data_IF_519523935614
#
_entry.id   IF_519523935614
#
_cell.length_a   1.000
_cell.length_b   1.000
_cell.length_c   1.000
_cell.angle_alpha   90.00
_cell.angle_beta   90.00
_cell.angle_gamma   90.00
#
_symmetry.space_group_name_H-M   'P 1'
#
loop_
_entity.id
_entity.type
_entity.pdbx_description
1 polymer ?
#
# COMPACT_ATOMS: atom_id res chain seq x y z
N UNK A 1 -53.54 -67.35 37.29
CA UNK A 1 -54.11 -66.63 35.77
C UNK A 1 -52.84 -66.02 34.94
N UNK A 2 -52.11 -67.14 34.41
CA UNK A 2 -51.91 -67.25 33.22
C UNK A 2 -52.12 -65.79 31.89
N UNK A 3 -51.32 -65.76 31.06
CA UNK A 3 -49.98 -66.63 30.12
C UNK A 3 -49.23 -65.51 29.65
N UNK A 4 -47.98 -66.32 29.03
CA UNK A 4 -47.84 -66.07 27.61
C UNK A 4 -47.00 -64.54 27.51
N UNK A 5 -45.71 -64.73 26.75
CA UNK A 5 -44.70 -65.65 26.67
C UNK A 5 -44.20 -64.97 25.46
N UNK A 6 -42.97 -65.14 24.66
CA UNK A 6 -42.78 -64.76 23.19
C UNK A 6 -41.44 -63.84 23.49
N UNK A 7 -39.88 -64.34 23.49
CA UNK A 7 -38.77 -63.50 23.28
C UNK A 7 -38.43 -63.85 21.46
N UNK A 8 -38.02 -63.03 21.08
CA UNK A 8 -36.86 -63.29 20.56
C UNK A 8 -35.56 -62.35 20.28
N UNK A 9 -34.66 -62.93 20.11
CA UNK A 9 -33.26 -62.64 19.25
C UNK A 9 -32.81 -61.09 19.13
N UNK A 10 -31.97 -60.90 19.49
CA UNK A 10 -30.45 -60.02 18.59
C UNK A 10 -30.58 -58.90 18.01
N UNK A 11 -30.20 -57.90 18.23
CA UNK A 11 -29.21 -56.94 17.54
C UNK A 11 -28.62 -56.36 18.01
N UNK A 12 -26.78 -56.74 18.45
CA UNK A 12 -25.84 -55.24 19.26
C UNK A 12 -25.30 -55.12 17.95
N UNK A 13 -25.99 -53.90 17.38
CA UNK A 13 -25.44 -52.95 16.77
C UNK A 13 -24.04 -52.13 17.23
N UNK A 14 -22.62 -52.96 16.70
CA UNK A 14 -21.86 -52.66 17.49
C UNK A 14 -20.95 -51.24 16.21
N UNK A 15 -21.65 -50.49 16.98
CA UNK A 15 -20.78 -49.07 16.33
C UNK A 15 -19.46 -49.01 16.22
N UNK A 16 -18.83 -49.17 15.05
CA UNK A 16 -17.27 -49.65 14.51
C UNK A 16 -16.77 -47.94 14.81
N UNK A 17 -16.07 -47.94 15.85
CA UNK A 17 -15.34 -46.65 16.13
C UNK A 17 -14.15 -46.68 15.51
N UNK A 18 -13.51 -46.05 14.16
CA UNK A 18 -12.50 -46.23 13.40
C UNK A 18 -12.63 -46.00 12.42
N UNK A 19 -13.24 -46.00 11.27
CA UNK A 19 -13.18 -45.29 9.92
C UNK A 19 -12.21 -43.73 9.67
N UNK A 20 -13.50 -42.93 10.28
CA UNK A 20 -13.66 -41.56 10.07
C UNK A 20 -12.48 -40.92 10.78
N UNK A 21 -12.25 -41.26 12.01
CA UNK A 21 -10.73 -41.53 12.05
C UNK A 21 -9.58 -40.89 11.51
N UNK A 22 -9.34 -42.28 11.05
CA UNK A 22 -8.12 -42.31 10.22
C UNK A 22 -7.75 -41.34 8.87
N UNK A 23 -9.24 -41.46 8.17
CA UNK A 23 -9.31 -40.61 7.03
C UNK A 23 -8.89 -39.15 7.36
N UNK A 24 -9.86 -38.87 8.36
CA UNK A 24 -9.00 -37.26 9.14
C UNK A 24 -7.70 -37.04 9.41
N UNK A 25 -6.79 -38.06 9.73
CA UNK A 25 -5.99 -38.02 9.97
C UNK A 25 -4.70 -38.28 8.93
N UNK A 26 -5.25 -38.91 8.19
CA UNK A 26 -4.24 -39.37 6.59
C UNK A 26 -4.56 -37.43 5.47
N UNK A 27 -6.17 -37.77 5.29
CA UNK A 27 -6.13 -36.37 4.86
C UNK A 27 -5.04 -34.85 5.34
N UNK A 28 -5.13 -34.62 6.74
CA UNK A 28 -4.52 -33.64 7.60
C UNK A 28 -3.31 -34.03 7.70
N UNK A 29 -2.22 -35.21 7.28
CA UNK A 29 -0.78 -35.17 7.02
C UNK A 29 -0.67 -34.73 5.70
N UNK A 30 -1.45 -35.17 4.86
CA UNK A 30 -0.74 -34.57 3.66
C UNK A 30 -0.94 -33.22 3.34
N UNK A 31 -2.29 -32.35 3.89
CA UNK A 31 -2.03 -30.95 4.04
C UNK A 31 -0.77 -30.35 4.57
N UNK A 32 -0.53 -30.83 5.61
CA UNK A 32 1.23 -30.76 6.56
C UNK A 32 1.48 -30.21 5.25
N UNK A 33 2.88 -31.80 4.93
CA UNK A 33 3.29 -32.44 4.36
C UNK A 33 3.27 -31.52 2.90
N UNK A 34 2.28 -30.74 1.98
CA UNK A 34 1.84 -30.03 1.53
C UNK A 34 2.60 -28.38 1.67
N UNK A 35 2.19 -28.10 2.72
CA UNK A 35 1.91 -26.58 3.49
C UNK A 35 3.71 -26.48 3.85
N UNK A 36 4.80 -27.93 4.12
CA UNK A 36 6.09 -27.76 4.43
C UNK A 36 6.74 -27.54 3.23
N UNK A 37 6.08 -28.72 1.94
CA UNK A 37 6.80 -28.05 0.82
C UNK A 37 6.52 -27.18 0.50
N UNK A 38 5.52 -26.08 0.58
CA UNK A 38 5.37 -24.44 0.05
C UNK A 38 6.38 -23.81 0.69
N UNK A 39 6.14 -24.08 2.02
CA UNK A 39 7.27 -23.27 3.30
C UNK A 39 9.04 -23.29 2.48
N UNK A 40 9.30 -24.80 2.27
CA UNK A 40 10.81 -24.80 1.56
C UNK A 40 10.74 -24.03 0.66
N UNK A 41 10.02 -24.12 -0.37
CA UNK A 41 9.82 -23.74 -1.83
C UNK A 41 10.30 -22.15 -1.72
N UNK A 42 9.27 -21.61 -0.74
CA UNK A 42 9.19 -19.81 -0.88
C UNK A 42 10.21 -19.64 0.32
N UNK A 43 10.84 -19.96 1.12
CA UNK A 43 12.11 -20.18 1.47
C UNK A 43 13.52 -19.99 0.50
N UNK A 44 13.46 -20.90 -0.08
CA UNK A 44 14.55 -21.26 -1.17
C UNK A 44 14.49 -20.08 -2.64
N UNK A 45 13.26 -19.28 -2.52
CA UNK A 45 12.82 -18.49 -3.71
C UNK A 45 13.27 -17.15 -3.13
N UNK A 46 13.52 -17.11 -1.30
CA UNK A 46 14.07 -15.64 -1.17
C UNK A 46 12.95 -15.33 -0.42
N UNK A 47 11.76 -15.72 -0.13
CA UNK A 47 10.59 -15.51 0.26
C UNK A 47 10.65 -15.32 2.02
N UNK A 48 12.13 -16.20 2.46
CA UNK A 48 12.05 -16.86 4.03
C UNK A 48 11.83 -15.09 5.22
N UNK A 49 11.62 -15.31 6.14
CA UNK A 49 11.32 -14.42 6.98
C UNK A 49 12.83 -13.64 7.52
N UNK A 50 14.02 -14.26 7.55
CA UNK A 50 14.86 -13.64 7.42
C UNK A 50 15.74 -12.55 6.22
N UNK A 51 15.46 -13.42 5.68
CA UNK A 51 15.76 -12.63 3.77
C UNK A 51 14.60 -11.49 3.26
N UNK A 52 13.81 -11.63 3.46
CA UNK A 52 12.82 -10.14 3.84
C UNK A 52 13.10 -9.38 4.91
N UNK A 53 13.02 -9.36 6.18
CA UNK A 53 13.78 -8.45 6.95
C UNK A 53 15.15 -7.91 6.51
N UNK A 54 16.07 -8.59 6.21
CA UNK A 54 17.24 -8.53 5.55
C UNK A 54 16.79 -7.05 4.43
N UNK A 55 16.15 -7.14 3.47
CA UNK A 55 15.91 -6.54 2.61
C UNK A 55 15.14 -5.36 2.65
N UNK A 56 13.73 -5.49 3.68
CA UNK A 56 13.42 -4.50 4.40
C UNK A 56 14.52 -3.59 5.25
N UNK A 57 15.07 -3.56 5.69
CA UNK A 57 16.06 -2.87 6.49
C UNK A 57 16.97 -2.10 5.24
N UNK A 58 17.40 -3.09 4.61
CA UNK A 58 18.33 -2.55 3.21
C UNK A 58 17.54 -1.42 2.19
N UNK A 59 16.97 -1.60 2.28
CA UNK A 59 15.54 -0.33 1.39
C UNK A 59 15.52 0.98 2.49
N UNK A 60 15.34 0.34 3.91
CA UNK A 60 15.21 1.76 4.90
C UNK A 60 16.22 2.89 5.12
N UNK A 61 17.21 1.61 4.91
CA UNK A 61 18.93 2.40 4.76
C UNK A 61 19.35 3.04 3.72
N UNK A 62 19.42 2.28 2.73
CA UNK A 62 19.07 3.86 1.53
C UNK A 62 18.39 4.37 1.11
N UNK A 63 16.59 4.38 1.42
CA UNK A 63 16.09 5.86 1.60
C UNK A 63 16.38 6.80 2.94
N UNK A 64 17.51 6.07 4.07
CA UNK A 64 18.10 7.33 4.91
C UNK A 64 19.26 8.39 4.45
N UNK A 65 20.31 7.06 3.63
CA UNK A 65 21.35 7.66 2.88
C UNK A 65 20.69 8.63 1.43
N UNK A 66 19.49 7.99 1.12
CA UNK A 66 19.63 9.32 0.31
C UNK A 66 18.95 10.41 0.56
N UNK A 67 18.24 10.75 2.15
CA UNK A 67 17.27 11.49 2.58
C UNK A 67 18.12 12.42 3.23
N UNK A 68 19.65 12.19 3.23
CA UNK A 68 20.63 12.80 3.84
C UNK A 68 21.20 13.85 3.21
N UNK A 69 21.11 13.84 1.51
CA UNK A 69 21.11 14.89 0.41
C UNK A 69 20.20 16.10 0.18
N UNK A 70 20.69 16.98 0.50
CA UNK A 70 19.73 18.21 0.59
C UNK A 70 18.70 18.48 -0.61
N UNK A 71 17.79 18.00 -0.38
CA UNK A 71 16.58 17.75 -1.29
C UNK A 71 14.82 18.51 -1.19
N UNK A 72 14.63 19.00 -2.34
CA UNK A 72 13.12 19.41 -2.22
C UNK A 72 12.22 18.56 -1.66
N UNK A 73 12.74 17.51 -1.82
CA UNK A 73 11.77 15.90 -1.27
C UNK A 73 12.17 15.20 -0.60
N UNK A 74 11.19 14.73 0.38
CA UNK A 74 12.18 13.45 1.16
C UNK A 74 11.12 11.77 0.29
N UNK A 75 12.75 10.91 -0.03
CA UNK A 75 12.26 9.66 -1.10
C UNK A 75 11.63 8.59 0.03
N UNK A 76 10.87 8.36 0.11
CA UNK A 76 10.10 6.97 0.72
C UNK A 76 9.77 5.56 -0.29
N UNK A 77 10.83 4.79 -0.08
CA UNK A 77 10.33 3.40 -1.00
C UNK A 77 8.89 2.88 -0.56
N UNK A 78 8.02 2.40 -1.32
CA UNK A 78 7.00 1.98 -1.70
C UNK A 78 6.67 0.43 -1.99
N UNK A 79 5.82 -0.12 -2.04
CA UNK A 79 5.79 -1.04 -2.71
C UNK A 79 6.41 -2.28 -2.50
N UNK A 80 6.33 -3.79 -3.35
CA UNK A 80 7.37 -4.69 -2.52
C UNK A 80 8.46 -4.65 -2.14
N UNK A 81 8.68 -3.55 -2.71
CA UNK A 81 10.51 -3.02 -2.52
C UNK A 81 10.52 -2.86 -0.81
N UNK A 82 9.74 -1.81 -0.46
CA UNK A 82 9.74 -1.70 1.23
C UNK A 82 8.69 -2.64 1.70
N UNK A 83 8.11 -3.69 1.26
CA UNK A 83 7.97 -4.85 1.99
C UNK A 83 9.23 -5.94 2.33
N UNK A 84 10.36 -5.92 1.40
CA UNK A 84 11.10 -6.78 1.42
C UNK A 84 11.38 -8.47 0.42
N UNK A 85 9.67 -7.74 -0.23
CA UNK A 85 8.75 -9.16 -1.05
C UNK A 85 9.60 -9.25 -2.82
N UNK A 86 10.50 -8.55 -2.41
CA UNK A 86 10.91 -8.41 -4.15
C UNK A 86 11.72 -9.43 -4.18
N UNK A 87 11.38 -10.21 -5.39
CA UNK A 87 12.09 -11.77 -5.98
C UNK A 87 13.55 -11.01 -6.81
N UNK A 88 14.36 -11.61 -7.39
CA UNK A 88 15.11 -11.65 -8.52
C UNK A 88 14.62 -10.84 -9.99
N UNK A 89 13.38 -11.21 -10.53
CA UNK A 89 12.66 -10.78 -11.53
C UNK A 89 11.96 -9.83 -11.10
N UNK A 90 12.12 -8.88 -10.00
CA UNK A 90 10.79 -7.62 -9.87
C UNK A 90 12.04 -6.29 -9.93
N UNK A 91 11.56 -5.58 -11.61
CA UNK A 91 12.40 -4.52 -11.87
C UNK A 91 12.21 -3.50 -11.61
N UNK A 92 10.74 -3.11 -11.21
CA UNK A 92 10.49 -1.97 -10.72
C UNK A 92 10.86 -1.71 -9.36
N UNK A 93 10.99 -0.26 -9.10
CA UNK A 93 11.18 0.35 -7.95
C UNK A 93 10.35 1.85 -7.42
N UNK A 94 9.21 1.37 -6.76
CA UNK A 94 7.73 2.79 -6.34
C UNK A 94 8.65 3.45 -5.27
N UNK A 95 8.58 4.69 -5.69
CA UNK A 95 9.03 5.21 -4.90
C UNK A 95 7.84 6.61 -4.54
N UNK A 96 8.14 6.82 -3.25
CA UNK A 96 6.89 7.99 -3.22
C UNK A 96 7.85 8.92 -3.01
N UNK A 97 7.72 10.33 -3.54
CA UNK A 97 8.63 11.69 -3.65
C UNK A 97 7.75 12.45 -2.67
N UNK A 98 7.82 12.68 -1.05
CA UNK A 98 7.17 13.73 -0.52
C UNK A 98 8.14 15.00 -0.37
N UNK A 99 6.74 16.03 -0.76
CA UNK A 99 7.00 17.49 -0.92
C UNK A 99 7.45 18.17 0.48
N UNK A 100 8.48 18.83 0.72
CA UNK A 100 8.60 19.42 2.11
C UNK A 100 7.90 20.89 1.60
N UNK A 101 7.94 20.97 2.94
CA UNK A 101 7.08 22.56 3.20
C UNK A 101 5.48 22.86 2.74
N UNK A 102 5.07 21.51 3.16
CA UNK A 102 3.68 21.64 2.39
C UNK A 102 3.02 20.76 3.77
N UNK A 103 1.51 20.81 3.94
CA UNK A 103 0.90 20.37 5.00
C UNK A 103 -0.73 20.18 4.57
N UNK A 104 -0.89 19.03 4.04
CA UNK A 104 -2.42 18.90 4.12
C UNK A 104 -2.89 18.42 5.49
N UNK A 105 -4.28 19.18 5.34
CA UNK A 105 -4.94 19.14 7.18
C UNK A 105 -6.30 19.07 6.87
N UNK A 106 -6.92 17.50 7.74
CA UNK A 106 -8.04 17.67 8.00
C UNK A 106 -9.03 19.10 8.14
N UNK A 107 -10.40 19.22 8.03
CA UNK A 107 -11.03 20.26 8.74
C UNK A 107 -11.01 19.93 10.29
N UNK A 108 -11.13 21.23 10.96
CA UNK A 108 -11.01 21.59 12.87
C UNK A 108 -9.84 21.36 13.15
N UNK A 109 -8.56 21.07 12.32
CA UNK A 109 -7.34 21.06 12.89
C UNK A 109 -7.15 22.85 13.42
N UNK A 110 -6.61 23.09 14.37
CA UNK A 110 -5.83 24.09 14.85
C UNK A 110 -4.88 24.48 14.53
N UNK A 111 -4.62 25.36 13.28
CA UNK A 111 -3.35 25.59 12.87
C UNK A 111 -2.25 26.40 13.65
N UNK A 112 -2.72 27.37 14.77
CA UNK A 112 -1.34 27.09 15.30
C UNK A 112 -0.28 26.33 16.17
N UNK A 113 -0.90 25.05 15.59
CA UNK A 113 -0.12 23.77 16.11
C UNK A 113 0.79 23.62 14.93
N UNK A 114 0.56 24.76 14.05
CA UNK A 114 1.33 24.06 12.57
C UNK A 114 2.54 25.29 12.40
N UNK A 115 3.44 25.11 12.18
CA UNK A 115 4.97 26.01 12.33
C UNK A 115 4.67 26.83 11.03
N UNK A 116 5.27 28.55 11.12
CA UNK A 116 4.43 29.43 10.33
C UNK A 116 5.04 29.08 8.93
N UNK A 117 6.40 28.38 9.13
CA UNK A 117 7.17 28.43 7.51
C UNK A 117 6.48 27.08 6.56
N UNK A 118 5.45 27.08 6.76
CA UNK A 118 4.43 25.69 6.02
C UNK A 118 3.36 25.85 5.89
N UNK A 119 3.32 25.51 3.75
CA UNK A 119 2.02 25.73 3.45
C UNK A 119 0.67 25.18 3.90
N UNK A 120 -0.12 25.00 3.92
CA UNK A 120 -0.98 24.96 5.09
C UNK A 120 -2.60 24.43 3.46
N UNK A 121 -2.91 23.42 3.45
CA UNK A 121 -3.86 23.29 2.66
C UNK A 121 -5.23 22.42 3.46
N UNK A 122 -5.84 23.15 3.47
CA UNK A 122 -7.42 22.46 4.08
C UNK A 122 -7.67 21.13 2.85
N UNK A 123 -8.56 20.11 3.38
CA UNK A 123 -8.94 18.75 2.84
C UNK A 123 -10.39 19.27 2.53
N UNK A 124 -10.98 18.83 2.02
CA UNK A 124 -12.38 18.72 1.74
C UNK A 124 -12.44 17.07 0.96
N UNK A 125 -13.10 16.64 1.50
CA UNK A 125 -13.48 15.12 2.05
C UNK A 125 -14.61 14.72 0.87
N UNK A 126 -15.64 16.30 0.97
CA UNK A 126 -17.14 16.13 0.17
C UNK A 126 -17.21 15.33 -1.07
N UNK A 127 -16.15 14.59 -1.66
CA UNK A 127 -16.04 14.72 -3.02
C UNK A 127 -16.39 12.85 -2.81
N UNK A 128 -15.72 12.20 -3.54
CA UNK A 128 -15.39 10.64 -3.51
C UNK A 128 -14.58 9.85 -2.39
N UNK A 129 -15.24 9.06 -2.00
CA UNK A 129 -14.32 8.29 -1.12
C UNK A 129 -12.83 7.83 -1.13
N UNK A 130 -11.82 8.17 -0.39
CA UNK A 130 -10.61 8.14 -0.51
C UNK A 130 -10.09 9.05 -1.00
N UNK A 131 -10.87 10.34 -1.62
CA UNK A 131 -10.32 11.53 -2.38
C UNK A 131 -11.02 12.50 -1.66
N UNK A 132 -9.69 13.90 -2.18
CA UNK A 132 -10.38 14.90 -1.06
C UNK A 132 -9.83 16.19 -2.49
N UNK A 133 -10.05 17.55 -2.36
CA UNK A 133 -9.94 18.41 -2.82
C UNK A 133 -8.36 19.56 -1.36
N UNK A 134 -8.02 20.50 -2.65
CA UNK A 134 -7.21 20.91 -1.74
C UNK A 134 -7.32 22.43 -1.43
N UNK A 135 -7.57 23.06 -0.22
CA UNK A 135 -7.95 24.41 0.05
C UNK A 135 -6.64 25.31 0.37
N UNK A 136 -6.50 26.23 0.06
CA UNK A 136 -4.95 26.75 0.59
C UNK A 136 -5.70 27.68 1.88
N UNK A 137 -5.31 27.19 3.14
CA UNK A 137 -5.67 28.04 4.17
C UNK A 137 -4.77 29.02 5.10
N UNK A 138 -3.57 28.47 4.58
CA UNK A 138 -2.92 29.49 5.33
C UNK A 138 -1.22 29.07 3.80
N UNK A 139 -0.66 30.53 3.40
CA UNK A 139 0.36 30.18 2.48
C UNK A 139 1.56 30.89 3.04
N UNK A 140 2.57 30.02 3.37
CA UNK A 140 4.00 30.25 3.81
C UNK A 140 5.08 30.96 2.27
N UNK A 141 5.75 31.39 2.89
CA UNK A 141 6.82 32.28 1.79
C UNK A 141 7.49 31.00 0.94
N UNK A 142 6.82 29.88 0.58
CA UNK A 142 7.23 28.98 -0.50
C UNK A 142 7.56 29.10 -1.63
N UNK A 143 8.79 28.46 -1.85
CA UNK A 143 9.45 28.96 -3.18
C UNK A 143 8.98 27.99 -4.22
N UNK A 144 8.56 27.54 -3.85
CA UNK A 144 8.51 25.97 -4.66
C UNK A 144 7.25 26.20 -6.30
N UNK A 145 8.05 26.76 -7.48
CA UNK A 145 7.20 26.75 -8.16
C UNK A 145 6.42 25.66 -8.62
N UNK A 146 6.50 24.11 -8.31
CA UNK A 146 5.65 23.54 -8.74
C UNK A 146 4.45 23.40 -7.87
N UNK A 147 4.24 23.86 -6.59
CA UNK A 147 3.49 24.44 -5.70
C UNK A 147 2.76 25.64 -6.06
N UNK A 148 3.56 26.67 -6.38
CA UNK A 148 2.69 27.92 -6.88
C UNK A 148 2.10 28.07 -8.55
N UNK A 149 2.56 27.09 -9.43
CA UNK A 149 2.01 27.25 -10.47
C UNK A 149 0.78 26.60 -10.54
N UNK A 150 0.74 25.63 -9.77
CA UNK A 150 -0.81 24.76 -9.39
C UNK A 150 -1.49 25.47 -8.68
N UNK A 151 -1.99 26.37 -8.20
CA UNK A 151 -2.51 27.11 -7.43
C UNK A 151 -3.61 27.94 -8.68
N UNK A 152 -4.90 26.99 -8.22
CA UNK A 152 -5.85 27.49 -9.23
C UNK A 152 -6.91 28.55 -8.26
N UNK A 153 -7.34 29.65 -8.61
CA UNK A 153 -8.99 30.85 -8.20
C UNK A 153 -10.23 29.20 -8.58
N UNK A 154 -10.96 29.27 -7.60
CA UNK A 154 -12.75 28.85 -8.03
C UNK A 154 -13.50 29.36 -8.53
N UNK A 155 -13.25 30.82 -8.62
CA UNK A 155 -14.19 32.09 -9.07
C UNK A 155 -14.91 32.42 -8.12
N UNK A 156 -14.66 31.88 -7.23
CA UNK A 156 -15.53 32.24 -5.84
C UNK A 156 -14.61 32.85 -4.76
N UNK A 157 -13.22 32.79 -4.57
CA UNK A 157 -12.49 33.70 -3.82
C UNK A 157 -11.51 32.70 -3.01
N UNK A 158 -11.96 30.96 -3.67
CA UNK A 158 -10.71 30.38 -2.92
C UNK A 158 -9.93 29.64 -3.85
N UNK A 159 -8.84 29.67 -3.35
CA UNK A 159 -7.72 29.21 -3.73
C UNK A 159 -7.51 27.80 -3.59
N UNK A 160 -7.38 26.81 -4.83
CA UNK A 160 -7.35 25.30 -4.75
C UNK A 160 -6.08 24.96 -5.12
N UNK A 161 -5.37 23.74 -5.21
CA UNK A 161 -4.03 23.24 -5.43
C UNK A 161 -4.12 22.04 -6.18
N UNK A 162 -4.28 22.10 -7.77
CA UNK A 162 -4.56 21.67 -8.87
C UNK A 162 -3.95 19.86 -8.75
N UNK A 163 -4.61 19.15 -8.94
CA UNK A 163 -3.31 17.36 -9.14
C UNK A 163 -3.17 17.68 -10.61
N UNK A 164 -3.45 17.98 -11.47
CA UNK A 164 -3.19 17.91 -12.95
C UNK A 164 -1.46 18.77 -12.91
N UNK A 165 -2.18 19.66 -12.77
CA UNK A 165 -1.21 20.80 -12.78
C UNK A 165 0.00 20.70 -12.09
N UNK A 166 -0.26 20.36 -10.60
CA UNK A 166 0.60 19.85 -9.86
C UNK A 166 1.77 18.65 -10.17
N UNK A 167 1.09 17.32 -11.04
CA UNK A 167 1.66 16.48 -11.78
C UNK A 167 2.44 16.75 -12.89
N UNK A 168 1.97 17.81 -13.59
CA UNK A 168 2.58 18.18 -14.78
C UNK A 168 3.61 19.25 -14.32
N UNK A 169 4.00 20.06 -13.61
CA UNK A 169 4.99 20.38 -12.76
C UNK A 169 6.13 19.73 -12.36
N UNK A 170 5.32 18.61 -11.89
CA UNK A 170 6.49 17.64 -11.14
C UNK A 170 7.04 16.80 -12.62
N UNK A 171 6.25 16.58 -13.24
CA UNK A 171 6.70 15.59 -14.59
C UNK A 171 7.97 16.31 -15.31
N UNK A 172 7.33 17.87 -15.45
CA UNK A 172 8.60 18.48 -16.37
C UNK A 172 10.31 18.44 -15.49
N UNK A 173 9.66 18.98 -13.90
CA UNK A 173 11.26 18.46 -13.39
C UNK A 173 11.96 17.25 -13.49
N UNK A 174 11.27 16.30 -13.49
CA UNK A 174 12.21 14.72 -13.20
C UNK A 174 12.39 14.30 -14.92
N UNK A 175 11.54 14.63 -15.89
CA UNK A 175 12.28 14.68 -17.35
C UNK A 175 13.25 15.30 -17.80
N UNK A 176 13.15 16.68 -17.32
CA UNK A 176 14.03 17.56 -17.46
C UNK A 176 15.84 17.10 -17.18
N UNK A 177 15.77 15.79 -15.98
CA UNK A 177 16.84 15.11 -15.66
C UNK A 177 17.13 13.94 -16.50
N UNK A 178 16.03 12.82 -16.75
CA UNK A 178 16.32 12.15 -17.20
C UNK A 178 15.62 11.65 -19.21
N UNK A 179 16.17 11.11 -19.65
CA UNK A 179 16.08 10.86 -21.19
C UNK A 179 15.09 9.62 -20.66
N UNK A 180 13.58 9.73 -20.62
CA UNK A 180 12.39 8.74 -20.83
C UNK A 180 11.11 9.43 -21.50
N UNK A 181 10.75 9.07 -22.76
CA UNK A 181 9.43 9.06 -23.43
C UNK A 181 8.71 7.48 -22.81
N UNK A 182 8.14 7.22 -22.16
CA UNK A 182 7.33 6.73 -21.28
C UNK A 182 5.36 7.20 -21.03
N UNK A 183 4.69 6.58 -21.34
CA UNK A 183 3.27 7.08 -21.20
C UNK A 183 3.04 7.06 -20.13
N UNK A 184 2.98 7.86 -19.12
CA UNK A 184 2.41 8.41 -17.84
C UNK A 184 0.99 7.70 -17.60
N UNK A 185 1.31 6.90 -16.79
CA UNK A 185 -0.50 5.98 -16.21
C UNK A 185 -0.47 6.37 -14.58
N UNK A 186 -1.41 7.14 -14.23
CA UNK A 186 -2.31 7.45 -12.92
C UNK A 186 -1.47 8.56 -12.51
N UNK A 187 -0.90 8.49 -11.04
CA UNK A 187 0.02 9.67 -10.70
C UNK A 187 1.78 9.30 -10.51
N UNK A 188 2.15 8.21 -11.25
CA UNK A 188 3.09 8.09 -11.42
C UNK A 188 3.91 8.42 -12.51
N UNK A 189 5.18 9.13 -12.11
CA UNK A 189 6.10 9.54 -13.34
C UNK A 189 7.64 8.56 -13.53
N UNK A 190 7.10 7.76 -14.38
CA UNK A 190 8.03 6.91 -14.70
C UNK A 190 9.66 7.04 -15.05
N UNK A 191 10.45 6.25 -14.53
CA UNK A 191 12.37 6.79 -15.17
C UNK A 191 12.75 5.31 -15.18
N UNK A 192 14.09 6.23 -15.31
CA UNK A 192 15.03 4.67 -15.08
C UNK A 192 16.57 4.78 -14.58
N UNK A 193 16.86 3.94 -13.67
CA UNK A 193 18.46 4.01 -13.37
C UNK A 193 19.41 3.01 -14.15
N UNK A 194 20.26 3.97 -14.85
CA UNK A 194 21.14 2.64 -15.31
C UNK A 194 22.32 1.99 -14.30
N UNK A 195 22.81 0.99 -14.38
CA UNK A 195 24.01 0.30 -13.26
C UNK A 195 23.82 0.13 -12.33
N UNK A 196 22.53 -0.32 -11.47
CA UNK A 196 21.94 -0.93 -10.91
C UNK A 196 22.37 -2.85 -11.61
N UNK A 197 22.89 -2.97 -10.89
CA UNK A 197 23.21 -4.67 -10.86
C UNK A 197 24.07 -4.94 -12.58
N UNK A 198 24.53 -4.38 -13.48
CA UNK A 198 24.45 -4.63 -14.50
C UNK A 198 23.50 -4.38 -15.74
N UNK A 199 22.26 -4.12 -15.37
CA UNK A 199 21.08 -3.42 -16.09
C UNK A 199 20.44 -2.28 -15.92
N UNK A 200 19.67 -1.78 -16.18
CA UNK A 200 17.84 -0.95 -16.34
C UNK A 200 17.72 -1.19 -14.97
N UNK A 201 17.10 -0.53 -14.53
CA UNK A 201 15.96 -0.43 -13.10
C UNK A 201 14.81 0.69 -13.62
N UNK A 202 13.63 0.17 -13.72
CA UNK A 202 12.60 0.84 -13.76
C UNK A 202 11.85 1.27 -12.57
N UNK A 203 11.61 3.11 -12.24
CA UNK A 203 11.84 3.71 -11.15
C UNK A 203 10.46 4.13 -11.53
N UNK A 204 9.32 3.89 -10.61
CA UNK A 204 7.69 4.78 -10.65
C UNK A 204 7.76 5.53 -9.30
N UNK A 205 7.73 7.10 -9.68
CA UNK A 205 8.02 8.49 -8.81
C UNK A 205 6.63 8.58 -8.71
N UNK A 206 6.31 8.54 -7.43
CA UNK A 206 4.85 9.25 -7.35
C UNK A 206 5.20 10.33 -6.48
N UNK A 207 4.69 11.86 -6.83
CA UNK A 207 4.81 12.88 -5.99
C UNK A 207 3.73 13.08 -5.12
N UNK A 208 4.08 13.41 -4.19
CA UNK A 208 3.03 13.58 -2.67
C UNK A 208 3.08 14.20 -1.55
N UNK A 209 1.93 14.77 -1.02
CA UNK A 209 2.06 15.72 -0.28
C UNK A 209 1.72 15.02 1.53
N UNK A 210 2.08 15.44 2.16
CA UNK A 210 2.11 14.97 3.75
C UNK A 210 0.61 15.06 4.06
N UNK A 211 -0.09 14.64 4.82
CA UNK A 211 -1.53 14.63 4.94
C UNK A 211 -1.06 14.34 6.79
N UNK A 212 -2.41 15.11 7.61
CA UNK A 212 -2.30 14.94 9.02
C UNK A 212 -3.65 14.54 8.98
N UNK A 213 -4.44 13.43 9.08
CA UNK A 213 -5.53 13.04 9.17
C UNK A 213 -6.24 12.34 10.67
N UNK A 214 -5.85 12.91 11.92
CA UNK A 214 -5.95 12.37 12.78
C UNK A 214 -7.61 11.26 12.80
N UNK A 215 -8.60 12.56 12.21
CA UNK A 215 -10.09 11.70 12.28
C UNK A 215 -10.22 10.94 11.75
N UNK A 216 -9.79 10.62 10.20
CA UNK A 216 -9.83 9.19 9.35
C UNK A 216 -9.27 8.48 10.09
N UNK A 217 -7.96 8.57 10.59
CA UNK A 217 -7.01 7.83 11.18
C UNK A 217 -7.55 6.90 12.33
N UNK A 218 -8.14 7.67 13.12
CA UNK A 218 -8.85 7.17 14.50
C UNK A 218 -10.38 6.62 14.10
N UNK A 219 -10.72 6.90 13.34
CA UNK A 219 -12.03 5.93 13.08
C UNK A 219 -11.65 4.51 12.16
N UNK A 220 -10.72 4.80 11.51
CA UNK A 220 -9.53 2.98 11.17
C UNK A 220 -9.30 2.84 12.56
N UNK A 221 -8.95 3.35 13.26
CA UNK A 221 -8.41 2.69 14.62
C UNK A 221 -9.75 2.01 15.61
N UNK A 222 -10.61 2.80 15.75
CA UNK A 222 -11.77 2.44 16.52
C UNK A 222 -12.28 0.71 16.14
N UNK A 223 -12.33 0.88 14.37
CA UNK A 223 -12.91 -0.86 14.33
C UNK A 223 -12.53 -2.11 15.23
N UNK A 224 -13.66 -2.70 15.40
CA UNK A 224 -13.22 -4.06 15.68
C UNK A 224 -12.22 -5.16 14.96
N UNK A 225 -11.57 -5.79 15.68
CA UNK A 225 -10.79 -6.60 14.56
C UNK A 225 -10.04 -7.65 15.58
N UNK A 226 -9.49 -8.68 15.31
CA UNK A 226 -8.44 -9.54 16.04
C UNK A 226 -6.89 -8.80 15.42
N UNK A 227 -6.82 -9.05 14.30
CA UNK A 227 -5.57 -8.38 13.69
C UNK A 227 -5.45 -7.21 13.61
N UNK A 228 -4.65 -5.83 13.11
CA UNK A 228 -3.33 -6.38 13.86
C UNK A 228 -3.28 -5.81 15.66
N UNK A 229 -2.53 -6.36 16.38
CA UNK A 229 -2.69 -6.02 17.59
C UNK A 229 -2.53 -4.61 18.37
N UNK A 230 -3.11 -4.19 19.52
CA UNK A 230 -3.59 -2.72 19.79
C UNK A 230 -2.00 -1.77 19.72
N UNK A 231 -1.03 -2.43 19.61
CA UNK A 231 0.23 -1.39 19.73
C UNK A 231 0.60 -1.41 18.24
N UNK A 232 0.00 -2.36 17.32
CA UNK A 232 0.28 -1.88 15.72
C UNK A 232 -0.53 -1.43 15.28
N UNK A 233 -1.79 -0.94 15.65
CA UNK A 233 -2.48 0.09 15.48
C UNK A 233 -2.34 1.35 15.55
N UNK A 234 -1.68 1.43 17.14
CA UNK A 234 -1.65 3.04 17.10
C UNK A 234 0.01 3.17 16.72
N UNK A 235 0.71 2.50 16.02
CA UNK A 235 1.91 2.66 15.28
C UNK A 235 1.64 3.26 14.15
N UNK A 236 0.35 2.12 13.11
CA UNK A 236 -0.25 2.76 11.99
C UNK A 236 -0.56 3.92 11.77
N UNK A 237 -1.13 4.65 13.01
CA UNK A 237 -1.55 5.27 13.30
C UNK A 237 -0.88 6.73 13.30
N UNK A 238 0.28 6.21 13.91
CA UNK A 238 1.23 7.77 13.86
C UNK A 238 2.03 8.14 12.80
N UNK A 239 2.19 6.90 11.54
CA UNK A 239 3.15 6.71 10.72
C UNK A 239 2.55 7.79 10.02
N UNK A 240 0.97 8.65 10.00
CA UNK A 240 0.49 9.48 8.96
C UNK A 240 -0.44 8.81 7.62
N UNK A 241 -0.63 10.03 7.01
CA UNK A 241 -0.65 9.64 5.50
C UNK A 241 -0.36 10.70 4.33
N UNK A 242 -0.60 10.08 3.35
CA UNK A 242 0.07 11.10 2.05
C UNK A 242 -0.99 11.43 1.44
N UNK A 243 -1.03 12.21 -0.06
CA UNK A 243 -1.95 12.69 -1.12
C UNK A 243 -1.39 12.70 -2.05
N UNK A 244 -2.09 11.67 -3.28
CA UNK A 244 -1.39 11.59 -4.65
C UNK A 244 -2.16 12.30 -5.53
N UNK A 245 -1.36 12.91 -6.12
CA UNK A 245 -2.11 13.70 -7.69
C UNK A 245 -2.90 13.41 -8.72
N UNK A 246 -4.03 12.53 -7.73
CA UNK A 246 -4.74 11.80 -8.71
C UNK A 246 -6.13 11.61 -8.69
N UNK A 247 -7.40 12.39 -9.35
CA UNK A 247 -8.49 12.30 -9.14
C UNK A 247 -9.48 11.04 -9.24
N UNK A 248 -10.75 11.26 -9.06
CA UNK A 248 -11.05 10.04 -9.13
C UNK A 248 -11.92 9.72 -10.92
N UNK A 249 -11.88 8.82 -11.26
CA UNK A 249 -11.99 8.26 -12.93
C UNK A 249 -13.16 8.79 -12.98
N UNK A 250 -13.84 8.64 -12.59
CA UNK A 250 -15.59 9.34 -13.05
C UNK A 250 -15.81 10.80 -12.15
N UNK A 251 -14.69 11.45 -12.03
CA UNK A 251 -15.45 12.65 -11.48
C UNK A 251 -14.82 14.01 -12.58
N UNK A 252 -15.98 14.63 -12.74
CA UNK A 252 -15.21 15.83 -13.57
C UNK A 252 -14.49 16.63 -13.15
N UNK A 253 -13.82 16.53 -11.79
CA UNK A 253 -13.26 17.59 -11.31
C UNK A 253 -11.82 16.81 -10.94
N UNK A 254 -11.92 15.57 -11.29
CA UNK A 254 -10.64 14.91 -11.04
C UNK A 254 -9.22 15.63 -11.41
N UNK A 255 -9.09 16.34 -12.15
CA UNK A 255 -7.97 17.15 -12.44
C UNK A 255 -7.72 18.49 -10.92
N UNK A 256 -8.53 18.20 -10.00
CA UNK A 256 -8.80 19.18 -8.81
C UNK A 256 -8.49 17.91 -7.58
N UNK A 257 -8.93 16.83 -7.90
CA UNK A 257 -9.27 16.17 -6.65
C UNK A 257 -7.71 15.15 -6.39
N UNK A 258 -7.04 14.81 -5.00
CA UNK A 258 -6.50 14.31 -4.83
C UNK A 258 -6.57 12.72 -3.74
N UNK A 259 -5.63 11.73 -4.16
CA UNK A 259 -6.45 10.38 -3.55
C UNK A 259 -5.04 10.34 -2.32
N UNK A 260 -5.96 9.91 -1.17
CA UNK A 260 -5.17 9.35 -0.02
C UNK A 260 -4.19 8.36 -0.28
N UNK A 261 -3.48 8.07 0.36
CA UNK A 261 -2.49 6.84 0.32
C UNK A 261 -2.19 6.61 1.75
N UNK A 262 -1.95 4.95 2.34
CA UNK A 262 -1.56 5.04 3.71
C UNK A 262 -0.08 4.25 3.11
N UNK A 263 1.00 4.12 2.53
CA UNK A 263 1.62 3.43 2.03
C UNK A 263 3.19 2.58 3.41
N UNK A 264 3.06 3.89 4.00
CA UNK A 264 3.76 3.50 5.35
C UNK A 264 3.09 2.72 6.18
N UNK A 265 1.91 3.22 6.36
CA UNK A 265 1.10 2.44 7.40
C UNK A 265 0.73 0.81 6.74
N UNK A 266 0.66 0.89 5.35
CA UNK A 266 0.76 -0.81 4.79
C UNK A 266 1.30 -1.04 4.89
N UNK A 267 2.65 -1.05 4.86
CA UNK A 267 4.14 -1.32 5.12
C UNK A 267 4.51 -1.97 6.07
N UNK A 268 4.15 -1.22 7.34
CA UNK A 268 4.23 -1.65 8.88
C UNK A 268 3.15 -2.55 9.09
N UNK A 269 2.13 -2.61 8.35
CA UNK A 269 1.09 -4.14 8.47
C UNK A 269 1.66 -5.14 7.82
N UNK A 270 2.31 -4.81 6.57
CA UNK A 270 2.50 -6.11 6.05
C UNK A 270 4.08 -6.32 6.65
N UNK A 271 4.79 -5.64 7.81
CA UNK A 271 5.68 -5.79 8.36
C UNK A 271 5.12 -6.77 9.39
N UNK A 272 4.41 -6.58 9.97
CA UNK A 272 4.04 -7.36 10.93
C UNK A 272 3.10 -8.90 10.62
N UNK A 273 3.02 -8.98 10.01
CA UNK A 273 2.03 -10.23 9.24
C UNK A 273 3.20 -11.54 9.64
N UNK A 274 2.48 -12.79 10.55
CA UNK A 274 3.43 -13.39 11.09
C UNK A 274 4.21 -14.45 9.75
N UNK A 275 4.46 -15.63 10.01
CA UNK A 275 5.42 -16.34 8.87
C UNK A 275 4.30 -16.97 8.08
N UNK A 276 3.42 -17.36 8.41
CA UNK A 276 2.24 -18.40 7.48
C UNK A 276 1.33 -16.77 6.74
N UNK A 277 1.26 -15.24 7.40
CA UNK A 277 0.63 -15.16 6.56
C UNK A 277 1.16 -14.30 5.62
N UNK A 278 2.62 -14.19 5.58
CA UNK A 278 3.04 -13.05 4.83
C UNK A 278 3.29 -14.61 3.49
N UNK A 279 3.81 -15.86 3.81
CA UNK A 279 3.56 -16.82 3.08
C UNK A 279 2.32 -16.59 2.19
N UNK A 280 1.22 -16.55 2.38
CA UNK A 280 0.11 -16.68 1.92
C UNK A 280 -0.22 -15.31 1.30
N UNK A 281 0.26 -14.25 1.87
CA UNK A 281 0.24 -12.87 1.02
C UNK A 281 0.97 -13.04 -0.23
N UNK A 282 2.27 -13.37 -0.22
CA UNK A 282 3.24 -13.69 -1.61
C UNK A 282 2.65 -14.44 -2.61
N UNK A 283 2.16 -15.80 -2.35
CA UNK A 283 1.68 -16.92 -2.73
C UNK A 283 0.61 -16.46 -3.93
N UNK A 284 -0.19 -15.57 -2.71
CA UNK A 284 -1.60 -14.52 -3.45
C UNK A 284 -1.13 -13.66 -4.52
N UNK A 285 -0.08 -12.70 -4.24
CA UNK A 285 0.75 -11.59 -5.08
C UNK A 285 0.99 -12.41 -6.13
N UNK A 286 2.04 -13.29 -6.25
CA UNK A 286 2.07 -14.13 -7.43
C UNK A 286 1.05 -14.79 -8.32
N UNK A 287 0.23 -15.51 -7.64
CA UNK A 287 -1.12 -16.11 -8.51
C UNK A 287 -1.40 -15.04 -9.14
N UNK A 288 -1.88 -13.54 -8.14
CA UNK A 288 -2.41 -12.57 -9.33
C UNK A 288 -1.92 -11.97 -10.45
N UNK A 289 -0.59 -11.75 -10.28
CA UNK A 289 1.47 -11.65 -11.08
C UNK A 289 0.98 -12.49 -12.17
N UNK A 290 1.31 -13.72 -11.86
CA UNK A 290 2.01 -14.53 -13.11
C UNK A 290 0.66 -15.66 -13.32
N UNK A 291 -0.50 -15.77 -12.65
CA UNK A 291 -1.52 -16.76 -13.22
C UNK A 291 -2.46 -15.39 -14.03
N UNK A 292 -3.31 -14.83 -13.06
CA UNK A 292 -4.59 -13.82 -13.57
C UNK A 292 -3.93 -13.02 -14.38
N UNK A 293 -2.73 -12.50 -14.66
CA UNK A 293 -2.37 -11.36 -15.50
C UNK A 293 -2.30 -12.05 -17.03
N UNK A 294 -1.91 -13.39 -17.25
CA UNK A 294 -1.60 -14.18 -18.34
C UNK A 294 -3.26 -14.32 -18.98
N UNK A 295 -4.26 -14.92 -18.01
CA UNK A 295 -5.38 -15.56 -18.32
C UNK A 295 -5.93 -14.20 -19.21
N UNK A 296 -5.92 -13.33 -18.14
CA UNK A 296 -6.36 -11.56 -18.74
C UNK A 296 -5.72 -11.66 -20.09
N UNK A 297 -4.87 -11.42 -20.50
CA UNK A 297 -4.08 -10.92 -21.34
C UNK A 297 -4.19 -11.95 -22.76
N UNK A 298 -4.40 -13.07 -22.38
CA UNK A 298 -5.13 -13.80 -23.16
C UNK A 298 -6.83 -13.89 -24.03
N UNK A 299 -7.46 -13.83 -22.98
CA UNK A 299 -8.90 -13.27 -23.08
C UNK A 299 -9.39 -12.15 -24.17
N UNK A 300 -8.18 -11.04 -24.21
CA UNK A 300 -8.67 -10.25 -25.37
C UNK A 300 -7.97 -9.87 -25.78
N UNK A 301 -7.18 -11.35 -26.20
CA UNK A 301 -6.62 -11.40 -27.74
C UNK A 301 -8.00 -11.87 -28.70
N UNK A 302 -9.27 -12.80 -27.72
CA UNK A 302 -10.19 -13.53 -28.44
C UNK A 302 -11.36 -12.95 -28.42
#
# INVERSE_FOLDING_TARGET
MAEGGINPAMSKTESVPGHSSLYSRHSQNHVENMSMEICTIMTRLGYGEEMRRWRVEKYRELDRLDNTRPSHAILITAGSKAEGLTCYLESDWDILLLVKGVLCVEAGINLHTIPDGIDVFRMDTRVYPGHCRLLQERRAHTRYKQILNSLCDNGYGAVLLSSSLFLDEFSALLTQSELADHERAGPSIPGTIKGVCQGVCHVDRVPALRCHCPIILQRWAARTRHWPSPVIVQKVVSLGAYLTPVGFKGSDYKHMEWRMCFNTGETELVNNLNSTQTQVYVMLKMILKDVLSLVRKKLHHT
#
